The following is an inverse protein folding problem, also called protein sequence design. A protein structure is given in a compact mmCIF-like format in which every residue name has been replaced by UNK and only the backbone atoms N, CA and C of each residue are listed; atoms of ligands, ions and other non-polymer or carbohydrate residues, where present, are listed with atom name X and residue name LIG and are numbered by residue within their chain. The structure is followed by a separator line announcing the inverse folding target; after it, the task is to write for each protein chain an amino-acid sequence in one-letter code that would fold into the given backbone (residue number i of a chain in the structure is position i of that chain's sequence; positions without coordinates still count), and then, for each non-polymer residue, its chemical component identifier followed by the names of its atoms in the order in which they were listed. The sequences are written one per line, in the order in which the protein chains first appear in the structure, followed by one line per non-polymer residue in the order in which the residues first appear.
data_IF_507168093434
#
_entry.id   IF_507168093434
#
_cell.length_a   1.000
_cell.length_b   1.000
_cell.length_c   1.000
_cell.angle_alpha   90.00
_cell.angle_beta   90.00
_cell.angle_gamma   90.00
#
_symmetry.space_group_name_H-M   'P 1'
#
loop_
_entity.id
_entity.type
_entity.pdbx_description
1 polymer ?
#
# COMPACT_ATOMS: atom_id res chain seq x y z
N UNK A 1 43.41 55.50 33.86
CA UNK A 1 42.09 55.31 34.09
C UNK A 1 41.36 55.68 32.92
N UNK A 2 41.18 54.24 32.59
CA UNK A 2 40.12 53.84 31.49
C UNK A 2 38.73 53.02 32.19
N UNK A 3 37.69 53.30 31.52
CA UNK A 3 36.30 52.75 32.02
C UNK A 3 36.12 51.66 31.45
N UNK A 4 35.76 51.03 32.07
CA UNK A 4 35.82 49.74 31.76
C UNK A 4 34.42 49.35 31.52
N UNK A 5 33.65 48.92 30.25
CA UNK A 5 32.64 48.65 29.62
C UNK A 5 31.71 47.69 30.23
N UNK A 6 30.73 48.33 30.38
CA UNK A 6 29.52 47.41 31.60
C UNK A 6 29.15 46.23 30.58
N UNK A 7 29.24 44.94 30.92
CA UNK A 7 28.87 43.54 30.33
C UNK A 7 27.02 43.57 30.69
N UNK A 8 25.91 43.91 29.62
CA UNK A 8 25.27 43.79 29.61
C UNK A 8 24.85 42.30 29.19
N UNK A 9 24.86 41.82 30.09
CA UNK A 9 23.83 39.79 30.18
C UNK A 9 22.76 40.23 30.08
N UNK A 10 22.33 40.03 28.85
CA UNK A 10 20.46 40.06 28.20
C UNK A 10 20.45 38.34 28.88
N UNK A 11 19.90 38.38 30.10
CA UNK A 11 18.98 37.29 30.87
C UNK A 11 17.89 37.06 29.53
N UNK A 12 17.91 36.06 28.75
CA UNK A 12 17.19 35.89 28.16
C UNK A 12 16.55 34.83 29.04
N UNK A 13 15.01 34.70 29.50
CA UNK A 13 14.21 34.12 30.03
C UNK A 13 14.57 32.60 29.55
N UNK A 14 15.20 31.48 29.88
CA UNK A 14 14.81 30.35 29.60
C UNK A 14 13.39 29.65 30.14
N UNK A 15 12.23 29.55 29.43
CA UNK A 15 11.16 29.66 28.80
C UNK A 15 11.62 27.98 29.20
N UNK A 16 11.83 27.16 30.48
CA UNK A 16 11.61 26.03 30.74
C UNK A 16 10.15 25.85 29.97
N UNK A 17 10.25 25.35 29.19
CA UNK A 17 8.95 24.30 28.63
C UNK A 17 9.29 23.66 29.27
N UNK A 18 7.56 23.18 29.91
CA UNK A 18 6.89 21.89 31.25
C UNK A 18 7.21 21.17 30.33
N UNK A 19 8.32 20.06 30.10
CA UNK A 19 7.59 19.17 29.40
C UNK A 19 6.88 18.42 29.87
N UNK A 20 5.48 18.17 30.02
CA UNK A 20 4.58 17.47 30.67
C UNK A 20 5.35 15.46 30.04
N UNK A 21 5.71 15.10 30.74
CA UNK A 21 6.85 13.84 30.69
C UNK A 21 5.49 12.55 29.95
N UNK A 22 6.03 12.47 28.62
CA UNK A 22 5.01 11.36 27.90
C UNK A 22 5.43 10.39 28.81
N UNK A 23 4.05 10.04 29.14
CA UNK A 23 3.55 8.83 29.75
C UNK A 23 3.06 7.74 28.55
N UNK A 24 3.67 6.90 27.88
CA UNK A 24 3.30 5.63 26.79
C UNK A 24 2.25 4.80 27.09
N UNK A 25 1.81 4.42 28.33
CA UNK A 25 1.42 3.39 28.96
C UNK A 25 0.18 4.29 29.03
N UNK A 26 -0.21 5.54 29.06
CA UNK A 26 -1.88 5.92 29.20
C UNK A 26 -1.88 6.23 27.93
N UNK A 27 -3.62 6.11 27.74
CA UNK A 27 -4.39 6.45 26.84
C UNK A 27 -4.08 7.92 26.35
N UNK A 28 -4.22 8.53 25.18
CA UNK A 28 -3.97 10.12 25.11
C UNK A 28 -5.46 10.46 24.99
N UNK A 29 -6.42 9.71 24.47
CA UNK A 29 -8.23 9.61 24.12
C UNK A 29 -8.36 8.39 24.21
N UNK A 30 -9.83 8.60 24.28
CA UNK A 30 -10.96 7.75 23.87
C UNK A 30 -11.06 7.30 22.45
N UNK A 31 -10.51 7.98 22.02
CA UNK A 31 -10.20 7.68 20.51
C UNK A 31 -9.25 6.85 19.58
N UNK A 32 -7.70 6.36 20.70
CA UNK A 32 -6.79 6.42 20.82
C UNK A 32 -6.93 4.35 21.26
N UNK A 33 -6.16 3.74 20.61
CA UNK A 33 -6.01 2.36 20.66
C UNK A 33 -4.30 2.18 20.43
N UNK A 34 -3.87 1.19 21.48
CA UNK A 34 -2.54 0.60 20.99
C UNK A 34 -2.27 -0.52 20.11
N UNK A 35 -1.43 -0.28 18.90
CA UNK A 35 -1.86 -0.94 17.73
C UNK A 35 -1.33 -2.28 18.29
N UNK A 36 -0.22 -2.83 19.11
CA UNK A 36 -0.27 -4.37 19.82
C UNK A 36 -1.52 -4.97 20.48
N UNK A 37 -2.35 -3.94 20.81
CA UNK A 37 -3.59 -4.49 21.45
C UNK A 37 -4.77 -5.08 20.25
N UNK A 38 -4.91 -4.68 19.07
CA UNK A 38 -5.64 -5.11 17.64
C UNK A 38 -5.16 -6.21 18.02
N UNK A 39 -6.41 -7.38 17.77
CA UNK A 39 -6.40 -8.60 17.51
C UNK A 39 -6.60 -8.87 15.92
N UNK A 40 -7.40 -7.94 15.46
CA UNK A 40 -8.37 -8.18 13.97
C UNK A 40 -8.62 -6.57 13.33
N UNK A 41 -8.13 -6.89 12.28
CA UNK A 41 -9.01 -5.68 11.22
C UNK A 41 -9.97 -6.26 10.12
N UNK A 42 -11.06 -5.44 10.01
CA UNK A 42 -11.42 -5.60 8.74
C UNK A 42 -12.00 -4.78 8.39
N UNK A 43 -11.67 -4.81 7.06
CA UNK A 43 -11.20 -3.79 6.01
C UNK A 43 -12.39 -3.90 4.85
N UNK A 44 -12.79 -2.51 4.23
CA UNK A 44 -13.92 -2.85 3.22
C UNK A 44 -13.45 -2.06 2.34
N UNK A 45 -13.33 -2.65 0.91
CA UNK A 45 -13.33 -1.85 -0.31
C UNK A 45 -14.15 -0.57 -0.66
N UNK A 46 -15.29 -0.43 -0.02
CA UNK A 46 -16.25 0.65 -0.59
C UNK A 46 -16.02 1.64 1.11
N UNK A 47 -15.00 1.86 2.28
CA UNK A 47 -14.98 2.40 3.37
C UNK A 47 -13.55 3.64 3.15
N UNK A 48 -13.38 4.74 3.72
CA UNK A 48 -12.59 5.15 3.88
C UNK A 48 -11.87 4.78 5.50
N UNK A 49 -10.57 5.58 5.73
CA UNK A 49 -10.02 5.66 7.29
C UNK A 49 -10.77 6.35 7.77
N UNK A 50 -10.67 6.57 9.08
CA UNK A 50 -11.06 7.58 10.47
C UNK A 50 -9.65 8.53 9.52
N UNK A 51 -9.81 9.53 10.14
CA UNK A 51 -8.39 10.81 9.67
C UNK A 51 -8.60 11.51 10.94
N UNK A 52 -7.61 12.17 11.82
CA UNK A 52 -7.15 13.52 11.65
C UNK A 52 -6.29 14.75 11.83
N UNK A 53 -5.13 14.22 10.97
CA UNK A 53 -3.96 14.55 11.08
C UNK A 53 -3.56 14.82 9.53
N UNK A 54 -3.85 13.60 8.90
CA UNK A 54 -3.71 13.40 7.43
C UNK A 54 -5.03 13.05 6.83
N UNK A 55 -5.24 13.12 5.40
CA UNK A 55 -6.41 13.05 4.50
C UNK A 55 -6.50 11.40 4.80
N UNK A 56 -8.26 11.22 4.82
CA UNK A 56 -8.77 9.88 4.65
C UNK A 56 -8.37 9.08 3.65
N UNK A 57 -8.02 7.59 3.71
CA UNK A 57 -7.49 7.36 2.49
C UNK A 57 -8.41 5.59 2.70
N UNK A 58 -8.63 5.34 1.18
CA UNK A 58 -9.40 4.07 1.44
C UNK A 58 -8.71 2.57 2.41
N UNK A 59 -9.86 1.91 2.93
CA UNK A 59 -9.39 1.01 3.39
C UNK A 59 -8.41 -0.04 2.55
N UNK A 60 -8.65 -0.59 1.60
CA UNK A 60 -8.47 -0.88 0.44
C UNK A 60 -7.33 -0.24 -0.26
N UNK A 61 -6.09 -0.82 -0.75
CA UNK A 61 -5.49 0.09 -1.90
C UNK A 61 -4.89 -1.19 -2.32
N UNK A 62 -5.04 -1.15 -3.67
CA UNK A 62 -4.25 -2.18 -4.62
C UNK A 62 -2.92 -1.58 -5.29
N UNK A 63 -1.40 -2.00 -5.22
CA UNK A 63 -0.26 -1.38 -4.95
C UNK A 63 0.31 -1.82 -6.08
N UNK A 64 -0.29 -3.27 -7.13
CA UNK A 64 0.40 -3.93 -8.38
C UNK A 64 0.60 -5.28 -8.34
N UNK A 65 0.71 -5.92 -9.49
CA UNK A 65 2.00 -5.19 -10.09
C UNK A 65 1.63 -3.91 -11.01
N UNK A 66 0.47 -3.90 -11.53
CA UNK A 66 -0.07 -3.22 -12.39
C UNK A 66 -1.10 -2.49 -11.75
N UNK A 67 -1.85 -1.72 -12.43
CA UNK A 67 -2.98 -0.78 -12.18
C UNK A 67 -4.20 -1.73 -13.16
N UNK A 68 -3.71 -2.17 -14.04
CA UNK A 68 -4.68 -3.29 -14.73
C UNK A 68 -4.75 -4.21 -14.41
N UNK A 69 -3.98 -4.45 -13.50
CA UNK A 69 -4.04 -5.80 -12.58
C UNK A 69 -5.18 -5.71 -11.77
N UNK A 70 -4.87 -4.30 -10.91
CA UNK A 70 -5.72 -4.44 -9.85
C UNK A 70 -7.24 -3.91 -10.05
N UNK A 71 -7.50 -3.42 -11.31
CA UNK A 71 -9.01 -3.06 -11.80
C UNK A 71 -9.70 -4.55 -12.27
N UNK A 72 -8.85 -5.87 -12.29
CA UNK A 72 -9.61 -6.52 -12.98
C UNK A 72 -10.58 -7.44 -11.07
N UNK A 73 -10.43 -7.33 -10.25
CA UNK A 73 -10.73 -7.19 -9.55
C UNK A 73 -10.54 -6.85 -8.16
N UNK A 74 -11.62 -6.24 -6.92
CA UNK A 74 -11.51 -5.36 -5.71
C UNK A 74 -12.37 -6.70 -4.68
N UNK A 75 -11.12 -7.16 -3.53
CA UNK A 75 -11.98 -7.91 -2.30
C UNK A 75 -13.11 -7.06 -1.82
N UNK A 76 -14.21 -7.45 -1.42
CA UNK A 76 -14.82 -6.63 -0.64
C UNK A 76 -15.02 -6.71 0.63
N UNK A 77 -14.06 -7.50 1.31
CA UNK A 77 -13.61 -7.53 2.84
C UNK A 77 -12.23 -8.16 2.68
N UNK A 78 -11.53 -7.82 3.70
CA UNK A 78 -9.85 -8.03 3.99
C UNK A 78 -9.79 -7.99 5.52
N UNK A 79 -9.49 -9.40 5.90
CA UNK A 79 -9.47 -9.38 7.69
C UNK A 79 -7.61 -9.81 7.76
N UNK A 80 -7.04 -8.99 8.52
CA UNK A 80 -6.01 -8.78 9.20
C UNK A 80 -6.00 -9.33 10.64
N UNK A 81 -5.06 -10.40 10.63
CA UNK A 81 -4.50 -10.72 11.92
C UNK A 81 -3.40 -10.67 12.28
N UNK A 82 -3.44 -9.82 13.48
CA UNK A 82 -1.94 -9.76 14.56
C UNK A 82 -1.20 -10.67 15.05
N UNK A 83 -0.29 -11.55 14.40
CA UNK A 83 0.45 -12.55 14.58
C UNK A 83 1.86 -12.43 15.80
N UNK A 84 1.38 -11.28 16.42
CA UNK A 84 2.54 -10.60 17.30
C UNK A 84 3.47 -9.93 16.57
N UNK A 85 4.93 -9.80 16.97
CA UNK A 85 5.52 -8.53 16.72
C UNK A 85 6.82 -9.11 16.50
N UNK A 86 7.98 -8.42 15.49
CA UNK A 86 8.97 -9.01 15.06
C UNK A 86 10.26 -8.43 16.60
N UNK A 87 10.62 -7.25 16.38
CA UNK A 87 11.94 -6.24 16.81
C UNK A 87 11.03 -5.90 18.26
N UNK A 88 9.94 -5.57 18.33
CA UNK A 88 9.29 -4.68 19.39
C UNK A 88 7.91 -4.43 19.25
N UNK A 89 7.30 -4.08 20.07
CA UNK A 89 5.83 -3.89 20.21
C UNK A 89 4.69 -3.24 19.24
N UNK A 90 5.43 -2.85 18.17
CA UNK A 90 4.97 -1.74 17.47
C UNK A 90 5.28 -2.15 16.37
N UNK A 91 6.18 -3.16 15.85
CA UNK A 91 6.24 -3.98 14.54
C UNK A 91 5.69 -4.99 14.49
N UNK A 92 4.44 -5.13 14.46
CA UNK A 92 3.52 -5.74 14.26
C UNK A 92 3.68 -6.74 12.97
N UNK A 93 3.75 -8.22 13.27
CA UNK A 93 3.14 -9.00 12.53
C UNK A 93 1.66 -9.50 12.17
N UNK A 94 1.34 -9.01 10.79
CA UNK A 94 -0.25 -8.98 10.50
C UNK A 94 -0.24 -10.16 9.11
N UNK A 95 -0.93 -11.33 9.33
CA UNK A 95 -1.70 -12.16 7.88
C UNK A 95 -2.70 -11.40 7.20
N UNK A 96 -2.85 -10.95 6.41
CA UNK A 96 -4.19 -10.25 5.64
C UNK A 96 -4.66 -12.10 4.56
N UNK A 97 -6.05 -11.99 5.04
CA UNK A 97 -6.83 -12.96 3.88
C UNK A 97 -8.30 -12.32 3.24
N UNK A 98 -8.20 -12.96 2.29
CA UNK A 98 -9.10 -12.26 1.66
C UNK A 98 -9.90 -13.47 0.65
N UNK A 99 -11.53 -13.34 0.80
CA UNK A 99 -12.00 -14.50 -0.58
C UNK A 99 -11.74 -14.12 -2.01
N UNK A 100 -11.06 -14.81 -2.72
CA UNK A 100 -11.00 -14.45 -4.19
C UNK A 100 -11.34 -15.62 -5.03
N UNK A 101 -11.55 -14.99 -6.18
CA UNK A 101 -12.19 -16.00 -7.80
C UNK A 101 -10.50 -16.93 -7.73
N UNK A 102 -10.62 -17.84 -8.28
CA UNK A 102 -9.37 -18.79 -8.36
C UNK A 102 -8.14 -18.29 -9.62
N UNK A 103 -8.83 -16.94 -10.20
CA UNK A 103 -7.66 -16.61 -10.86
C UNK A 103 -7.04 -15.20 -10.23
N UNK A 104 -6.97 -14.93 -9.21
CA UNK A 104 -6.40 -14.18 -8.25
C UNK A 104 -5.68 -14.95 -7.19
N UNK A 105 -4.54 -14.19 -6.95
CA UNK A 105 -3.90 -14.62 -5.16
C UNK A 105 -3.10 -13.20 -4.51
N UNK A 106 -3.25 -13.25 -3.40
CA UNK A 106 -2.83 -12.28 -2.36
C UNK A 106 -1.15 -12.03 -2.62
N UNK A 107 -0.63 -11.12 -3.48
CA UNK A 107 1.06 -11.38 -2.74
C UNK A 107 1.40 -10.40 -1.07
N UNK A 108 2.51 -9.59 -1.44
CA UNK A 108 2.53 -8.55 -0.18
C UNK A 108 1.32 -7.84 -0.02
N UNK A 109 1.36 -7.96 1.52
CA UNK A 109 0.04 -6.93 2.35
C UNK A 109 0.80 -6.63 3.54
N UNK A 110 0.70 -4.77 3.34
CA UNK A 110 1.04 -4.11 4.28
C UNK A 110 -0.39 -3.02 5.34
N UNK A 111 0.18 -3.25 6.92
CA UNK A 111 -1.06 -2.56 7.06
C UNK A 111 -0.95 -1.32 7.58
N UNK A 112 -1.25 0.04 7.53
CA UNK A 112 -1.01 1.52 7.42
C UNK A 112 -1.88 1.83 8.50
N UNK A 113 -1.69 2.44 9.41
CA UNK A 113 -2.59 3.16 10.26
C UNK A 113 -2.03 4.67 10.72
N UNK A 114 -3.08 5.22 10.96
CA UNK A 114 -2.38 6.61 11.72
C UNK A 114 -2.10 6.70 12.86
N UNK A 115 -0.55 6.76 13.20
CA UNK A 115 -0.17 7.20 14.84
C UNK A 115 -1.01 8.31 15.17
N UNK A 116 -1.41 8.48 16.86
CA UNK A 116 -2.35 9.22 17.21
C UNK A 116 -1.72 11.05 17.41
N UNK A 117 -0.30 10.65 17.88
CA UNK A 117 0.53 11.79 18.15
C UNK A 117 1.01 12.06 16.91
N UNK A 118 1.68 11.31 16.86
CA UNK A 118 2.91 11.50 15.53
C UNK A 118 2.93 10.25 14.24
N UNK A 119 3.74 9.78 13.46
CA UNK A 119 4.13 8.89 12.88
C UNK A 119 4.59 7.36 13.74
N UNK A 120 5.38 7.35 14.84
CA UNK A 120 6.05 6.63 15.81
C UNK A 120 5.14 6.38 16.91
N UNK A 121 4.39 6.63 16.87
CA UNK A 121 3.75 6.82 18.19
C UNK A 121 2.81 5.58 18.14
N UNK A 122 3.43 4.54 19.32
CA UNK A 122 2.55 3.10 19.44
C UNK A 122 0.66 3.48 20.04
N UNK A 123 0.60 4.71 19.89
CA UNK A 123 -1.22 4.55 19.88
C UNK A 123 -1.42 4.78 18.54
N UNK A 124 -2.75 4.71 18.09
CA UNK A 124 -3.20 4.65 16.68
C UNK A 124 -4.60 5.65 17.04
N UNK A 125 -4.95 6.34 15.89
CA UNK A 125 -6.10 6.70 15.95
C UNK A 125 -7.04 5.12 15.36
N UNK A 126 -8.24 5.11 16.40
CA UNK A 126 -9.77 4.17 16.04
C UNK A 126 -10.10 4.46 14.92
N UNK A 127 -9.74 2.90 14.10
CA UNK A 127 -10.43 3.13 12.78
C UNK A 127 -9.57 3.87 11.86
N UNK A 128 -8.21 4.43 11.56
CA UNK A 128 -7.72 4.66 10.72
C UNK A 128 -6.69 4.15 10.52
N UNK A 129 -6.64 2.60 10.34
CA UNK A 129 -6.05 1.61 9.67
C UNK A 129 -6.35 1.40 8.24
N UNK A 130 -5.41 0.72 7.36
CA UNK A 130 -6.25 0.66 6.16
C UNK A 130 -4.70 -0.63 5.67
N UNK A 131 -5.05 -1.28 4.42
CA UNK A 131 -4.29 -2.08 3.73
C UNK A 131 -3.76 -1.59 2.52
N UNK A 132 -2.42 -1.90 2.31
CA UNK A 132 -2.10 -2.05 0.86
C UNK A 132 -1.65 -3.25 0.47
N UNK A 133 -2.06 -3.63 -0.52
CA UNK A 133 -2.10 -5.25 -1.23
C UNK A 133 -1.65 -5.10 -2.47
N UNK A 134 -0.74 -6.14 -2.81
CA UNK A 134 -0.76 -6.90 -4.32
C UNK A 134 -1.83 -7.98 -4.75
N UNK A 135 -2.35 -7.15 -5.85
CA UNK A 135 -3.04 -8.64 -6.40
C UNK A 135 -2.39 -9.36 -7.52
N UNK A 136 -2.25 -10.58 -7.23
CA UNK A 136 -1.45 -11.29 -8.21
C UNK A 136 -2.40 -12.42 -9.24
N UNK A 137 -1.85 -12.62 -10.47
CA UNK A 137 -2.34 -13.58 -11.44
C UNK A 137 -2.27 -14.87 -11.19
N UNK A 138 -2.98 -16.28 -10.76
CA UNK A 138 -2.56 -17.35 -10.68
C UNK A 138 -2.21 -17.96 -11.85
N UNK A 139 -1.87 -18.99 -12.06
CA UNK A 139 -1.78 -19.99 -13.36
C UNK A 139 -3.05 -19.97 -14.28
N UNK A 140 -4.46 -20.17 -13.74
CA UNK A 140 -5.35 -19.67 -14.13
C UNK A 140 -5.93 -18.28 -14.71
N UNK A 141 -5.60 -17.43 -13.51
CA UNK A 141 -5.29 -16.07 -13.86
C UNK A 141 -4.47 -15.76 -15.21
N UNK A 142 -3.17 -16.16 -15.34
CA UNK A 142 -2.44 -15.87 -16.41
C UNK A 142 -3.05 -16.46 -18.28
N UNK A 143 -3.91 -17.49 -17.69
CA UNK A 143 -4.17 -18.40 -19.39
C UNK A 143 -5.44 -18.00 -19.56
N UNK A 144 -6.61 -17.34 -17.92
CA UNK A 144 -7.58 -16.28 -18.33
C UNK A 144 -7.20 -14.39 -18.78
N UNK A 145 -6.06 -14.13 -18.98
CA UNK A 145 -6.13 -12.63 -18.59
C UNK A 145 -4.32 -12.70 -19.63
N UNK A 146 -3.62 -13.30 -20.41
CA UNK A 146 -2.48 -13.64 -20.89
C UNK A 146 -1.53 -12.17 -21.40
N UNK A 147 -2.74 -11.01 -21.57
CA UNK A 147 -2.51 -9.90 -21.84
C UNK A 147 -1.70 -8.92 -20.83
N UNK A 148 -2.26 -9.29 -19.55
CA UNK A 148 -2.40 -8.65 -18.18
C UNK A 148 -0.83 -8.34 -17.72
N UNK A 149 -0.24 -9.68 -17.48
CA UNK A 149 1.39 -9.98 -17.19
C UNK A 149 2.15 -9.38 -18.14
N UNK A 150 2.36 -8.98 -19.40
CA UNK A 150 2.99 -8.49 -20.17
C UNK A 150 3.58 -6.66 -19.97
N UNK A 151 4.53 -6.39 -19.51
CA UNK A 151 5.27 -4.72 -19.14
C UNK A 151 5.46 -4.78 -20.65
N UNK A 152 5.02 -3.50 -21.27
CA UNK A 152 5.34 -2.98 -22.94
C UNK A 152 6.14 -4.14 -23.62
N UNK A 153 5.16 -4.55 -25.01
CA UNK A 153 5.30 -4.58 -26.53
C UNK A 153 6.86 -5.83 -26.15
N UNK A 154 5.70 -6.88 -26.12
CA UNK A 154 6.44 -7.85 -26.54
C UNK A 154 6.67 -8.28 -28.36
N UNK A 155 7.77 -7.39 -28.21
CA UNK A 155 8.38 -7.34 -29.64
C UNK A 155 8.21 -8.75 -30.64
N UNK A 156 8.36 -9.67 -29.38
CA UNK A 156 9.06 -11.17 -30.23
C UNK A 156 7.33 -11.67 -30.48
N UNK A 157 6.76 -11.95 -29.89
CA UNK A 157 5.33 -12.14 -30.19
C UNK A 157 4.90 -12.10 -31.53
N UNK A 158 4.53 -10.89 -32.13
CA UNK A 158 4.34 -10.66 -33.65
C UNK A 158 5.15 -11.03 -34.62
N UNK A 159 6.19 -11.37 -34.17
CA UNK A 159 7.47 -11.73 -35.26
C UNK A 159 7.58 -13.41 -34.84
N UNK A 160 7.02 -13.65 -34.22
CA UNK A 160 6.90 -15.37 -34.11
C UNK A 160 5.41 -15.88 -34.41
N UNK A 161 4.38 -15.28 -34.59
CA UNK A 161 3.32 -15.03 -35.42
C UNK A 161 3.26 -14.70 -36.48
N UNK A 162 4.24 -13.93 -37.10
CA UNK A 162 4.59 -13.89 -38.61
C UNK A 162 5.21 -14.33 -39.01
N UNK A 163 6.22 -15.68 -38.24
CA UNK A 163 7.10 -16.73 -38.48
C UNK A 163 5.95 -17.76 -38.87
N UNK A 164 5.60 -18.03 -38.21
CA UNK A 164 4.23 -19.14 -38.63
C UNK A 164 3.37 -19.14 -39.25
N UNK A 165 2.70 -17.66 -39.75
CA UNK A 165 1.76 -17.14 -41.29
C UNK A 165 2.85 -17.27 -42.51
N UNK A 166 4.17 -17.15 -42.30
CA UNK A 166 4.78 -17.40 -43.61
C UNK A 166 5.42 -18.43 -43.60
N UNK A 167 5.63 -19.08 -42.79
CA UNK A 167 5.81 -20.46 -42.93
C UNK A 167 4.59 -22.09 -43.60
N UNK A 168 3.30 -21.19 -42.63
CA UNK A 168 2.29 -22.30 -43.11
C UNK A 168 2.44 -22.64 -44.87
N UNK A 169 2.42 -23.61 -44.75
CA UNK A 169 2.50 -24.48 -46.60
C UNK A 169 1.26 -24.04 -46.98
N UNK A 170 -0.02 -23.47 -46.06
CA UNK A 170 -1.22 -23.21 -46.72
C UNK A 170 -1.24 -21.82 -47.28
N UNK A 171 -1.74 -21.50 -48.57
CA UNK A 171 -1.58 -20.25 -49.04
C UNK A 171 -0.48 -19.46 -50.03
N UNK A 172 0.35 -20.69 -50.86
CA UNK A 172 0.90 -19.85 -51.77
C UNK A 172 -0.12 -19.52 -52.94
N UNK A 173 -0.76 -18.85 -52.51
CA UNK A 173 -1.61 -17.46 -53.80
C UNK A 173 -1.60 -15.97 -53.43
N UNK A 174 -0.98 -15.08 -53.34
CA UNK A 174 -1.07 -13.73 -53.91
C UNK A 174 -2.51 -13.08 -53.00
N UNK A 175 -1.37 -12.32 -52.27
CA UNK A 175 -2.43 -10.75 -51.33
C UNK A 175 -0.78 -10.21 -51.70
N UNK A 176 -1.76 -8.90 -52.34
CA UNK A 176 -0.47 -7.83 -52.24
C UNK A 176 -0.55 -6.92 -51.13
N UNK A 177 0.28 -5.79 -50.94
CA UNK A 177 1.18 -5.17 -49.88
C UNK A 177 -0.32 -4.85 -48.72
N UNK A 178 -0.58 -4.45 -47.57
CA UNK A 178 -1.52 -3.69 -46.79
C UNK A 178 -1.40 -2.53 -46.98
N UNK A 179 -2.82 -1.66 -47.40
CA UNK A 179 -2.83 -0.52 -47.25
C UNK A 179 -2.76 0.44 -45.89
N UNK A 180 -1.97 1.71 -45.78
CA UNK A 180 -1.74 2.30 -44.50
C UNK A 180 -3.01 3.02 -44.22
N UNK A 181 -2.55 2.94 -42.73
CA UNK A 181 -3.57 3.20 -41.58
C UNK A 181 -4.37 4.45 -41.68
N UNK A 182 -5.71 4.54 -41.52
CA UNK A 182 -6.45 5.73 -41.29
C UNK A 182 -7.01 6.33 -39.98
#
# INVERSE_FOLDING_TARGET
MLPIPAAFFLFLPFFLDQTTAYNPNKSPSRNAVLLSNIQTLTLHANRKTSHRRVSAIPQLTCVGPSKRICSLYIPDVMRCTNQGYDYDENDIQWTCTAELPPEFKLGSTEVVCEGYRDSNDPWILKGSCGVEYRMLLTEEGERKFPYMTGGALDDRSWAEQLWDFVKSPALTHNWGPPPPPG
#
